data_IF_917901105904
#
_entry.id   IF_917901105904
#
_cell.length_a   1.000
_cell.length_b   1.000
_cell.length_c   1.000
_cell.angle_alpha   90.00
_cell.angle_beta   90.00
_cell.angle_gamma   90.00
#
_symmetry.space_group_name_H-M   'P 1'
#
loop_
_entity.id
_entity.type
_entity.pdbx_description
1 polymer ?
#
# COMPACT_ATOMS: atom_id res chain seq x y z
N UNK A 1 5.45 1.61 17.84
CA UNK A 1 5.38 1.12 19.15
C UNK A 1 3.63 0.84 18.76
N UNK A 2 3.35 -0.12 18.83
CA UNK A 2 1.70 -1.02 18.73
C UNK A 2 1.81 -1.87 20.21
N UNK A 3 0.79 -1.83 21.60
CA UNK A 3 1.03 -2.10 22.50
C UNK A 3 -0.63 -3.19 22.52
N UNK A 4 -0.38 -4.15 22.27
CA UNK A 4 -1.80 -5.07 23.05
C UNK A 4 -2.56 -5.00 24.71
N UNK A 5 -3.28 -4.55 24.63
CA UNK A 5 -3.60 -3.70 25.52
C UNK A 5 -4.85 -5.09 26.29
N UNK A 6 -5.11 -5.25 25.81
CA UNK A 6 -6.42 -6.33 26.44
C UNK A 6 -6.79 -7.84 25.95
N UNK A 7 -7.98 -8.35 26.71
CA UNK A 7 -7.96 -9.68 26.14
C UNK A 7 -9.64 -9.26 25.23
N UNK A 8 -9.62 -9.04 24.06
CA UNK A 8 -10.91 -8.96 22.85
C UNK A 8 -11.48 -10.20 23.28
N UNK A 9 -12.33 -9.99 23.59
CA UNK A 9 -13.85 -11.07 23.67
C UNK A 9 -14.84 -10.93 21.92
N UNK A 10 -13.83 -9.88 21.09
CA UNK A 10 -14.91 -9.63 19.74
C UNK A 10 -13.41 -9.51 18.52
N UNK A 11 -14.14 -10.23 17.56
CA UNK A 11 -13.00 -10.19 16.52
C UNK A 11 -12.51 -8.32 16.04
N UNK A 12 -13.26 -7.89 16.39
CA UNK A 12 -13.64 -6.28 15.85
C UNK A 12 -12.73 -5.63 16.76
N UNK A 13 -11.69 -5.16 16.14
CA UNK A 13 -11.14 -4.34 17.09
C UNK A 13 -10.28 -2.52 16.15
N UNK A 14 -11.06 -1.49 17.10
CA UNK A 14 -10.44 -0.24 16.62
C UNK A 14 -9.04 0.00 16.64
N UNK A 15 -7.85 0.29 15.60
CA UNK A 15 -6.58 0.43 15.52
C UNK A 15 -6.69 2.23 15.08
N UNK A 16 -5.38 2.41 16.51
CA UNK A 16 -5.32 4.36 16.10
C UNK A 16 -4.11 3.94 15.86
N UNK A 17 -3.62 4.96 14.26
CA UNK A 17 -2.35 4.39 13.53
C UNK A 17 -2.53 6.39 13.30
N UNK A 18 -1.43 7.10 13.91
CA UNK A 18 -1.08 8.17 13.23
C UNK A 18 -2.54 9.24 13.65
N UNK A 19 -2.98 8.84 14.73
CA UNK A 19 -4.26 9.82 14.88
C UNK A 19 -5.67 9.18 14.67
N UNK A 20 -5.62 8.64 13.38
CA UNK A 20 -6.42 8.16 12.61
C UNK A 20 -7.26 6.93 12.67
N UNK A 21 -8.14 6.20 13.01
CA UNK A 21 -8.81 5.52 13.55
C UNK A 21 -9.38 4.49 12.38
N UNK A 22 -9.23 3.23 12.47
CA UNK A 22 -9.47 2.30 11.57
C UNK A 22 -10.11 1.14 12.27
N UNK A 23 -11.44 1.04 11.32
CA UNK A 23 -11.90 -0.62 12.23
C UNK A 23 -11.51 -1.79 11.56
N UNK A 24 -11.10 -2.72 12.58
CA UNK A 24 -9.94 -4.33 11.79
C UNK A 24 -10.92 -4.91 12.46
N UNK A 25 -10.88 -6.11 11.55
CA UNK A 25 -11.21 -7.24 11.80
C UNK A 25 -9.87 -8.56 11.67
N UNK A 26 -10.09 -9.07 13.22
CA UNK A 26 -9.24 -10.51 13.27
C UNK A 26 -9.95 -11.60 12.41
N UNK A 27 -9.03 -11.80 11.28
CA UNK A 27 -9.50 -13.12 10.83
C UNK A 27 -8.52 -14.40 11.08
N UNK A 28 -8.86 -15.71 10.89
CA UNK A 28 -8.07 -17.18 10.84
C UNK A 28 -6.56 -17.02 10.54
N UNK A 29 -5.66 -17.29 11.00
CA UNK A 29 -4.34 -17.84 10.50
C UNK A 29 -3.50 -16.34 10.53
N UNK A 30 -3.89 -15.44 11.46
CA UNK A 30 -3.10 -14.56 12.20
C UNK A 30 -3.17 -13.29 11.12
N UNK A 31 -4.15 -13.35 10.36
CA UNK A 31 -4.23 -12.06 8.82
C UNK A 31 -5.45 -11.37 10.09
N UNK A 32 -5.02 -10.02 9.65
CA UNK A 32 -6.15 -8.76 10.04
C UNK A 32 -6.22 -7.91 8.41
N UNK A 33 -7.78 -7.81 8.63
CA UNK A 33 -8.40 -6.99 7.90
C UNK A 33 -8.86 -5.51 8.24
N UNK A 34 -8.16 -4.35 7.54
CA UNK A 34 -8.29 -3.33 8.01
C UNK A 34 -9.41 -2.39 6.96
N UNK A 35 -10.92 -1.72 7.38
CA UNK A 35 -10.77 -1.01 6.53
C UNK A 35 -10.66 0.34 6.45
N UNK A 36 -10.53 0.88 5.26
CA UNK A 36 -9.96 2.27 4.85
C UNK A 36 -11.14 3.14 4.84
N UNK A 37 -11.06 4.61 4.90
CA UNK A 37 -11.95 5.55 4.28
C UNK A 37 -11.78 5.39 3.13
N UNK A 38 -12.46 5.64 2.17
CA UNK A 38 -12.50 6.10 0.53
C UNK A 38 -11.42 7.15 0.00
N UNK A 39 -11.15 6.66 -0.53
CA UNK A 39 -10.04 7.97 -1.29
C UNK A 39 -9.98 9.15 -1.25
N UNK A 40 -9.10 9.85 -0.88
CA UNK A 40 -9.88 11.40 -1.04
C UNK A 40 -9.31 12.44 -2.26
N UNK A 41 -8.41 11.42 -3.13
CA UNK A 41 -8.61 12.23 -4.41
C UNK A 41 -7.76 11.15 -5.42
N UNK A 42 -8.15 11.44 -6.67
CA UNK A 42 -7.60 10.79 -7.57
C UNK A 42 -7.46 11.23 -9.13
N UNK A 43 -6.36 11.64 -9.74
CA UNK A 43 -5.74 11.87 -11.36
C UNK A 43 -5.08 11.14 -11.80
N UNK A 44 -5.60 11.01 -13.21
CA UNK A 44 -4.93 10.29 -13.74
C UNK A 44 -3.81 11.43 -14.84
N UNK A 45 -2.61 11.55 -15.04
CA UNK A 45 -1.88 12.25 -15.47
C UNK A 45 -0.54 11.95 -15.90
N UNK A 46 -0.58 11.92 -17.72
CA UNK A 46 -0.20 11.11 -19.09
C UNK A 46 0.07 9.47 -18.63
N UNK A 47 0.86 9.18 -18.45
CA UNK A 47 1.51 8.13 -18.00
C UNK A 47 1.61 7.42 -16.78
N UNK A 48 0.99 8.38 -15.70
CA UNK A 48 1.22 8.06 -14.43
C UNK A 48 -0.04 8.35 -13.32
N UNK A 49 -0.16 7.65 -12.67
CA UNK A 49 -1.64 8.17 -11.69
C UNK A 49 -1.25 8.45 -10.25
N UNK A 50 -1.76 10.09 -10.03
CA UNK A 50 -1.63 10.10 -8.22
C UNK A 50 -2.90 9.54 -7.71
N UNK A 51 -2.77 9.25 -6.26
CA UNK A 51 -4.20 8.58 -5.57
C UNK A 51 -3.82 9.37 -3.92
N UNK A 52 -4.98 9.72 -3.47
CA UNK A 52 -4.44 10.15 -2.07
C UNK A 52 -5.42 9.45 -1.57
N UNK A 53 -4.91 8.06 -0.40
CA UNK A 53 -5.34 7.44 0.35
C UNK A 53 -5.82 7.92 2.17
N UNK A 54 -5.24 9.20 2.40
CA UNK A 54 -4.96 9.24 3.46
C UNK A 54 -3.16 9.24 3.37
N UNK A 55 -2.87 9.11 2.99
CA UNK A 55 -1.27 9.30 2.21
C UNK A 55 -1.15 9.43 0.63
N UNK A 56 -0.34 10.11 0.00
CA UNK A 56 0.29 10.57 -1.15
C UNK A 56 1.05 9.85 -1.55
N UNK A 57 0.47 8.89 -3.41
CA UNK A 57 1.03 8.03 -4.00
C UNK A 57 1.57 8.41 -5.31
N UNK A 58 2.20 8.44 -5.74
CA UNK A 58 2.28 8.21 -7.50
C UNK A 58 2.38 6.82 -7.88
N UNK A 59 1.43 6.39 -9.07
CA UNK A 59 2.05 5.32 -9.14
C UNK A 59 1.97 5.05 -10.97
N UNK A 60 3.51 4.52 -11.03
CA UNK A 60 3.76 4.18 -12.32
C UNK A 60 3.44 2.64 -12.76
N UNK A 61 2.73 2.18 -14.16
CA UNK A 61 2.79 0.85 -14.31
C UNK A 61 4.52 0.63 -15.41
N UNK A 62 4.75 -0.30 -14.75
CA UNK A 62 6.14 -0.64 -14.95
C UNK A 62 6.22 -1.16 -16.36
N UNK A 63 4.87 -1.94 -17.09
CA UNK A 63 5.31 -2.32 -18.59
C UNK A 63 5.80 -1.48 -19.34
N UNK A 64 5.37 -0.27 -19.28
CA UNK A 64 5.55 0.68 -19.94
C UNK A 64 7.31 1.54 -19.96
N UNK A 65 8.48 0.34 -18.61
CA UNK A 65 9.10 0.78 -18.53
C UNK A 65 10.09 -0.35 -18.72
N UNK A 66 9.88 -1.79 -18.36
CA UNK A 66 10.32 -2.87 -18.31
C UNK A 66 9.36 -3.99 -19.34
N UNK A 67 10.61 -5.05 -19.92
CA UNK A 67 9.72 -6.22 -20.68
C UNK A 67 9.06 -7.06 -19.48
N UNK A 68 9.76 -7.60 -18.99
CA UNK A 68 9.55 -8.72 -18.02
C UNK A 68 9.46 -8.39 -16.07
N UNK A 69 9.07 -9.07 -16.09
CA UNK A 69 8.83 -9.47 -14.20
C UNK A 69 10.45 -9.23 -13.45
N UNK A 70 11.37 -10.35 -14.67
CA UNK A 70 12.64 -10.30 -13.79
C UNK A 70 13.52 -8.39 -14.13
N UNK A 71 13.21 -7.91 -14.91
CA UNK A 71 13.65 -6.77 -15.39
C UNK A 71 12.55 -5.72 -14.66
N UNK A 72 11.50 -5.98 -14.19
CA UNK A 72 11.05 -5.18 -13.05
C UNK A 72 11.21 -5.56 -11.44
N UNK A 73 12.57 -6.52 -11.25
CA UNK A 73 13.08 -6.86 -9.83
C UNK A 73 14.57 -5.89 -10.26
N UNK A 74 15.34 -6.26 -11.16
CA UNK A 74 16.04 -5.61 -11.61
C UNK A 74 16.40 -3.89 -11.59
N UNK A 75 15.16 -3.43 -12.08
CA UNK A 75 15.21 -1.94 -12.33
C UNK A 75 15.98 -1.03 -10.90
N UNK A 76 15.96 0.20 -11.07
CA UNK A 76 16.83 0.75 -9.71
C UNK A 76 15.70 1.76 -9.75
N UNK A 77 14.85 1.44 -8.66
CA UNK A 77 13.95 2.37 -7.97
C UNK A 77 14.21 3.32 -7.51
N UNK A 78 15.65 3.81 -6.35
CA UNK A 78 16.17 4.52 -6.23
C UNK A 78 15.98 5.52 -6.64
N UNK A 79 17.50 5.49 -7.79
CA UNK A 79 17.72 6.37 -8.97
C UNK A 79 16.16 6.84 -9.48
N UNK A 80 15.44 6.28 -10.02
CA UNK A 80 14.19 6.70 -10.88
C UNK A 80 13.81 7.22 -10.04
N UNK A 81 13.41 7.15 -8.47
CA UNK A 81 12.76 7.99 -7.48
C UNK A 81 13.53 9.42 -7.39
N UNK A 82 14.79 9.46 -7.21
CA UNK A 82 15.64 10.66 -7.12
C UNK A 82 15.61 11.33 -8.59
N UNK A 83 15.68 10.79 -9.40
CA UNK A 83 15.43 11.40 -10.53
C UNK A 83 13.91 12.24 -10.83
N UNK A 84 13.15 11.37 -10.99
CA UNK A 84 11.45 11.93 -11.08
C UNK A 84 10.59 12.68 -10.16
N UNK A 85 11.00 12.43 -8.81
CA UNK A 85 10.09 12.82 -7.38
C UNK A 85 9.73 14.56 -8.02
N UNK A 86 10.73 14.98 -8.30
CA UNK A 86 10.75 16.75 -8.11
C UNK A 86 9.99 17.19 -9.16
N UNK A 87 9.61 16.49 -10.33
CA UNK A 87 8.44 16.41 -11.63
C UNK A 87 7.06 16.09 -11.24
N UNK A 88 7.25 14.87 -10.01
CA UNK A 88 5.57 14.43 -9.81
C UNK A 88 5.47 15.29 -8.22
N UNK A 89 5.88 15.98 -7.48
CA UNK A 89 5.48 17.09 -7.11
C UNK A 89 5.84 18.65 -7.44
N UNK A 90 6.33 18.60 -8.16
CA UNK A 90 5.90 19.76 -8.76
C UNK A 90 4.46 19.88 -9.85
N UNK A 91 4.16 18.73 -10.11
CA UNK A 91 3.16 18.51 -11.37
C UNK A 91 2.04 18.44 -9.93
N UNK A 92 1.92 18.16 -8.92
CA UNK A 92 0.89 17.62 -8.09
C UNK A 92 0.55 18.85 -7.40
N UNK A 93 1.27 19.50 -7.27
CA UNK A 93 1.81 20.36 -6.05
C UNK A 93 1.77 19.47 -4.51
N UNK A 94 2.42 19.07 -4.54
CA UNK A 94 2.52 17.82 -3.29
C UNK A 94 4.20 17.98 -2.62
N UNK A 95 4.65 17.79 -1.98
CA UNK A 95 5.72 17.81 -1.51
C UNK A 95 6.52 15.92 -0.93
N UNK A 96 5.13 15.57 -0.09
CA UNK A 96 5.22 14.52 0.68
C UNK A 96 4.62 12.96 -0.38
N UNK A 97 5.13 12.57 -1.01
CA UNK A 97 4.82 11.83 -2.15
C UNK A 97 5.51 10.01 -1.86
N UNK A 98 5.02 9.47 -1.91
CA UNK A 98 5.59 7.91 -2.07
C UNK A 98 4.94 7.55 -3.40
N UNK A 99 6.35 7.23 -4.02
CA UNK A 99 6.38 6.30 -5.51
C UNK A 99 6.39 4.52 -5.59
N UNK A 100 5.02 4.45 -6.48
CA UNK A 100 4.82 3.28 -6.29
C UNK A 100 5.33 2.04 -8.10
N UNK A 101 5.94 1.47 -7.97
CA UNK A 101 6.21 1.04 -9.31
C UNK A 101 5.42 -0.52 -9.07
N UNK A 102 4.46 -0.80 -10.18
CA UNK A 102 3.60 -1.74 -10.00
C UNK A 102 3.84 -2.43 -11.67
N UNK A 103 3.75 -3.76 -11.41
CA UNK A 103 3.79 -4.51 -12.89
C UNK A 103 2.68 -5.60 -12.53
N UNK A 104 1.59 -5.55 -13.21
CA UNK A 104 0.70 -6.34 -13.43
C UNK A 104 0.49 -7.42 -14.18
N UNK A 105 0.28 -8.71 -14.12
CA UNK A 105 0.58 -9.80 -14.45
C UNK A 105 -1.20 -10.39 -15.16
N UNK A 106 -1.70 -10.24 -16.11
CA UNK A 106 -2.58 -10.77 -16.34
C UNK A 106 -3.79 -12.03 -16.01
N UNK A 107 -3.00 -12.77 -15.74
CA UNK A 107 -3.61 -14.76 -15.48
C UNK A 107 -4.48 -14.40 -14.24
N UNK A 108 -3.63 -13.32 -12.70
CA UNK A 108 -3.98 -14.48 -11.79
C UNK A 108 -4.46 -13.05 -11.03
N UNK A 109 -5.14 -11.30 -11.33
CA UNK A 109 -5.23 -10.43 -10.55
C UNK A 109 -4.29 -9.94 -9.70
N UNK A 110 -3.29 -10.59 -9.82
CA UNK A 110 -1.99 -10.03 -9.47
C UNK A 110 -1.48 -9.01 -9.80
N UNK A 111 -0.31 -7.91 -9.13
CA UNK A 111 0.38 -6.99 -9.07
C UNK A 111 1.41 -6.82 -8.05
N UNK A 112 2.84 -6.95 -9.03
CA UNK A 112 3.48 -6.75 -8.28
C UNK A 112 4.14 -5.55 -7.76
N UNK A 113 4.88 -4.90 -6.71
CA UNK A 113 4.47 -3.68 -6.06
C UNK A 113 5.98 -3.29 -5.17
N UNK A 114 6.38 -2.65 -6.19
CA UNK A 114 7.83 -1.78 -5.26
C UNK A 114 7.59 -0.19 -5.10
N UNK A 115 7.88 0.10 -3.38
CA UNK A 115 7.48 1.41 -3.53
C UNK A 115 8.99 2.07 -2.57
N UNK A 116 8.91 3.14 -3.05
CA UNK A 116 10.05 4.35 -2.78
C UNK A 116 8.92 5.06 -1.97
N UNK A 117 9.28 5.08 0.00
CA UNK A 117 8.78 5.38 0.72
C UNK A 117 9.21 7.21 0.84
N UNK A 118 8.25 7.88 1.01
CA UNK A 118 8.72 9.17 1.96
C UNK A 118 8.81 9.29 3.37
N UNK A 119 9.62 9.86 3.60
CA UNK A 119 10.24 10.16 5.26
C UNK A 119 11.29 8.60 5.51
N UNK A 120 11.45 7.39 4.34
CA UNK A 120 12.20 6.61 4.73
C UNK A 120 13.62 6.85 3.15
N UNK A 121 13.06 7.48 2.11
CA UNK A 121 14.02 7.82 1.62
C UNK A 121 14.22 6.59 0.38
N UNK A 122 13.74 5.48 0.74
CA UNK A 122 14.31 4.19 0.53
C UNK A 122 13.24 3.30 -0.17
N UNK A 123 13.15 1.80 -0.58
CA UNK A 123 12.43 1.21 -0.87
C UNK A 123 12.02 0.33 -0.04
N UNK A 124 10.99 0.24 0.62
CA UNK A 124 10.51 -0.22 1.86
C UNK A 124 9.70 -1.66 1.00
N UNK A 125 9.75 -3.08 2.33
CA UNK A 125 9.56 -4.44 2.11
C UNK A 125 8.35 -4.33 1.73
N UNK A 126 7.57 -3.53 2.05
CA UNK A 126 5.82 -3.60 1.93
C UNK A 126 5.16 -1.80 2.49
N UNK A 127 3.98 -1.84 1.66
CA UNK A 127 3.52 -0.77 1.91
C UNK A 127 1.89 -0.95 1.67
N UNK A 128 1.39 -0.60 2.55
CA UNK A 128 -0.11 -1.05 2.89
C UNK A 128 -1.13 0.14 2.31
N UNK A 129 -0.56 1.43 2.51
CA UNK A 129 -1.15 2.48 1.60
C UNK A 129 -0.92 2.31 -0.18
N UNK A 130 -0.03 1.83 -0.17
CA UNK A 130 0.86 1.63 -1.65
C UNK A 130 0.10 1.01 -2.00
N UNK A 131 -0.05 -0.55 -1.50
CA UNK A 131 -1.40 -1.37 -2.25
C UNK A 131 -2.17 -0.85 -2.51
N UNK A 132 -3.48 -0.18 -1.50
CA UNK A 132 -4.20 0.40 -2.18
C UNK A 132 -4.57 1.40 -3.03
N UNK A 133 -3.97 2.09 -3.35
CA UNK A 133 -3.61 3.23 -4.15
C UNK A 133 -3.49 2.39 -5.24
N UNK A 134 -2.31 1.54 -5.38
CA UNK A 134 -2.43 0.73 -6.36
C UNK A 134 -3.19 0.30 -6.86
N UNK A 135 -3.93 -0.36 -6.66
CA UNK A 135 -5.56 -1.40 -6.79
C UNK A 135 -6.52 -0.27 -7.48
N UNK A 136 -6.59 0.74 -6.32
CA UNK A 136 -7.11 1.70 -7.13
C UNK A 136 -7.41 2.08 -8.53
N UNK A 137 -5.49 2.63 -8.83
CA UNK A 137 -5.29 3.03 -9.87
C UNK A 137 -5.59 1.96 -11.14
N UNK A 138 -5.19 1.12 -10.82
CA UNK A 138 -5.02 -0.24 -11.93
C UNK A 138 -6.79 -0.66 -12.20
N UNK A 139 -7.61 -0.72 -11.04
CA UNK A 139 -8.99 -0.97 -11.46
C UNK A 139 -9.64 0.34 -11.88
N UNK A 140 -9.63 1.65 -11.94
CA UNK A 140 -10.18 2.43 -12.50
C UNK A 140 -9.46 2.76 -14.07
N UNK A 141 -8.57 2.37 -13.89
CA UNK A 141 -7.96 2.56 -15.61
C UNK A 141 -8.20 1.05 -16.48
N UNK A 142 -9.07 0.57 -15.83
CA UNK A 142 -9.29 -0.61 -16.38
C UNK A 142 -8.42 -1.85 -16.85
N UNK A 143 -7.08 -1.57 -15.68
CA UNK A 143 -6.67 -2.62 -16.27
C UNK A 143 -6.35 -3.90 -15.58
N UNK A 144 -7.25 -4.21 -14.68
CA UNK A 144 -7.99 -4.99 -13.85
C UNK A 144 -9.09 -4.96 -13.37
N UNK A 145 -10.03 -6.30 -13.96
CA UNK A 145 -11.43 -5.92 -13.48
C UNK A 145 -11.42 -6.37 -12.15
N UNK A 146 -11.14 -6.82 -11.87
CA UNK A 146 -11.20 -8.03 -10.24
C UNK A 146 -11.17 -6.78 -9.37
N UNK A 147 -12.32 -7.09 -8.61
CA UNK A 147 -12.24 -5.98 -6.77
C UNK A 147 -11.79 -6.59 -5.97
N UNK A 148 -11.05 -8.46 -5.93
CA UNK A 148 -10.15 -8.59 -4.71
C UNK A 148 -9.16 -8.61 -5.71
N UNK A 149 -8.07 -7.84 -5.46
CA UNK A 149 -6.69 -7.60 -5.86
C UNK A 149 -5.64 -8.16 -4.65
N UNK A 150 -4.86 -9.11 -5.49
CA UNK A 150 -3.61 -9.53 -4.74
C UNK A 150 -2.21 -8.84 -5.04
N UNK A 151 -1.69 -7.87 -3.58
CA UNK A 151 -0.67 -6.79 -4.07
C UNK A 151 0.73 -7.70 -3.33
N UNK A 152 1.84 -7.67 -4.28
CA UNK A 152 2.54 -8.77 -4.08
C UNK A 152 4.35 -7.97 -3.85
N UNK A 153 4.86 -7.76 -2.82
CA UNK A 153 5.27 -6.53 -2.26
C UNK A 153 6.86 -6.87 -2.58
N UNK A 154 7.90 -6.35 -2.22
CA UNK A 154 9.02 -7.05 -1.90
C UNK A 154 9.69 -8.67 -1.30
N UNK A 155 8.51 -8.10 0.29
CA UNK A 155 8.83 -9.20 1.22
C UNK A 155 8.07 -10.58 0.83
N UNK A 156 7.25 -10.78 -0.38
CA UNK A 156 6.72 -11.82 -1.28
C UNK A 156 5.45 -12.18 -0.24
N UNK A 157 5.11 -11.17 1.19
CA UNK A 157 3.77 -11.65 1.97
C UNK A 157 2.86 -10.64 1.31
N UNK A 158 2.23 -11.50 0.57
CA UNK A 158 0.88 -11.18 0.23
C UNK A 158 -0.32 -9.85 1.17
N UNK A 159 -1.07 -8.97 0.38
CA UNK A 159 -1.83 -7.97 0.84
C UNK A 159 -2.78 -7.94 -0.38
N UNK A 160 -4.28 -8.35 0.03
CA UNK A 160 -4.93 -8.59 -0.56
C UNK A 160 -5.71 -6.78 -0.15
N UNK A 161 -6.32 -6.42 -1.61
CA UNK A 161 -7.02 -5.56 -1.38
C UNK A 161 -9.01 -5.82 -2.10
N UNK A 162 -9.45 -5.73 -1.12
CA UNK A 162 -10.69 -5.69 -1.37
C UNK A 162 -11.14 -4.24 -1.74
N UNK A 163 -12.04 -4.30 -3.12
CA UNK A 163 -12.61 -3.12 -3.41
C UNK A 163 -13.98 -3.47 -3.36
N UNK A 164 -15.07 -2.33 -2.48
CA UNK A 164 -16.26 -2.46 -2.93
C UNK A 164 -16.96 -1.75 -3.77
N UNK A 165 -17.42 -2.13 -4.58
CA UNK A 165 -18.08 -1.62 -6.03
C UNK A 165 -19.30 -1.51 -6.14
N UNK A 166 -19.79 -0.31 -6.99
CA UNK A 166 -21.80 -0.22 -7.18
C UNK A 166 -21.51 -1.36 -8.19
N UNK A 167 -22.96 -1.81 -8.53
CA UNK A 167 -23.55 -2.63 -9.36
C UNK A 167 -23.25 -1.92 -10.83
N UNK A 168 -23.06 -0.51 -10.80
CA UNK A 168 -22.48 -0.28 -13.01
C UNK A 168 -20.71 -0.69 -13.11
N UNK A 169 -20.40 -0.77 -11.68
CA UNK A 169 -18.64 -1.26 -11.80
C UNK A 169 -18.23 0.52 -12.37
N UNK A 170 -18.33 1.39 -11.97
CA UNK A 170 -18.00 2.30 -12.38
C UNK A 170 -17.06 3.13 -10.86
N UNK A 171 -17.92 2.87 -9.53
CA UNK A 171 -17.51 3.52 -8.39
C UNK A 171 -17.20 2.54 -7.41
N UNK A 172 -16.26 3.08 -6.49
CA UNK A 172 -15.55 2.14 -5.40
C UNK A 172 -16.26 2.71 -4.25
N UNK A 173 -16.76 1.85 -3.79
CA UNK A 173 -17.73 2.61 -2.25
C UNK A 173 -17.20 1.84 -0.83
N UNK A 174 -16.00 1.31 -1.15
CA UNK A 174 -15.34 0.86 0.52
C UNK A 174 -13.90 0.30 -0.55
N UNK A 175 -13.25 0.14 0.91
CA UNK A 175 -12.00 -0.55 0.72
C UNK A 175 -11.47 -1.19 2.03
N UNK A 176 -11.02 -1.96 1.74
CA UNK A 176 -10.28 -3.24 2.87
C UNK A 176 -8.92 -3.32 2.41
N UNK A 177 -7.65 -3.41 3.32
CA UNK A 177 -6.67 -4.03 3.63
C UNK A 177 -6.53 -5.35 4.24
N UNK A 178 -6.42 -6.75 3.35
CA UNK A 178 -6.12 -7.43 4.10
C UNK A 178 -4.51 -8.20 4.38
N UNK A 179 -3.49 -8.49 5.24
CA UNK A 179 -2.36 -8.86 5.18
C UNK A 179 -2.53 -9.73 6.85
N UNK A 180 -1.38 -10.21 6.44
CA UNK A 180 -0.96 -11.11 7.75
C UNK A 180 0.14 -10.08 8.44
N UNK A 181 0.04 -10.70 9.73
CA UNK A 181 0.13 -9.89 11.16
C UNK A 181 0.99 -10.78 12.31
N UNK A 182 1.78 -11.21 11.85
CA UNK A 182 2.94 -11.85 12.34
C UNK A 182 4.22 -11.67 12.91
N UNK A 183 5.02 -11.97 13.65
CA UNK A 183 6.00 -11.18 14.42
C UNK A 183 6.91 -12.21 14.10
N UNK A 184 7.99 -11.40 13.30
CA UNK A 184 9.51 -11.87 12.79
C UNK A 184 10.15 -11.64 13.22
N UNK A 185 10.51 -11.48 14.94
CA UNK A 185 11.19 -11.08 16.11
C UNK A 185 10.95 -11.76 17.32
N UNK A 186 11.92 -12.41 17.67
CA UNK A 186 11.14 -12.47 19.04
C UNK A 186 11.40 -11.04 20.36
N UNK A 187 10.44 -11.05 20.85
CA UNK A 187 9.92 -9.65 22.06
C UNK A 187 11.56 -9.45 22.68
N UNK A 188 12.61 -10.08 22.38
CA UNK A 188 13.54 -10.33 23.34
C UNK A 188 14.85 -8.76 23.20
N UNK A 189 14.62 -8.83 21.45
CA UNK A 189 15.53 -7.65 21.50
C UNK A 189 14.97 -6.30 21.57
N UNK A 190 13.73 -5.82 22.28
CA UNK A 190 13.79 -4.66 22.28
C UNK A 190 13.22 -4.33 23.89
N UNK A 191 14.25 -4.73 24.37
CA UNK A 191 14.06 -4.52 26.31
C UNK A 191 15.11 -3.23 26.41
N UNK A 192 14.78 -1.93 26.01
CA UNK A 192 15.47 -1.24 26.30
C UNK A 192 14.47 -0.55 27.62
N UNK A 193 15.27 -0.76 28.85
CA UNK A 193 14.69 -0.84 30.11
C UNK A 193 15.66 1.20 30.19
N UNK A 194 14.22 1.99 30.21
CA UNK A 194 14.92 3.04 31.01
C UNK A 194 16.21 3.89 30.59
N UNK A 195 16.14 4.87 29.55
CA UNK A 195 16.55 5.85 29.33
C UNK A 195 15.87 7.10 29.92
N UNK A 196 15.89 7.54 31.28
CA UNK A 196 14.92 8.44 32.10
C UNK A 196 15.82 9.74 31.38
N UNK A 197 14.92 10.53 31.18
CA UNK A 197 15.29 12.10 31.33
C UNK A 197 15.62 12.45 31.69
N UNK A 198 17.65 13.61 31.75
CA UNK A 198 17.77 14.64 32.37
C UNK A 198 18.19 15.29 31.43
#
# INVERSE_FOLDING_TARGET
HAALTENFSSNQIELILNGCSYKSKLLDNDRVALEFPLYKELRFIDDWTYVNVGSHHVIIDARYLVKSIDDFYQFDLIKFANENLNLYRNKIGINNINLNLAYFINDQSNIYLRTYENGVFHETQACGTGAISTAIAFWKKNIINNNIIQIIPISQRFLTVHLDIDQKKENILGMTLEGDAQQDAPSTLFDTTSMAYI
#
